data_IF_892680625487
#
_entry.id   IF_892680625487
#
_cell.length_a   1.000
_cell.length_b   1.000
_cell.length_c   1.000
_cell.angle_alpha   90.00
_cell.angle_beta   90.00
_cell.angle_gamma   90.00
#
_symmetry.space_group_name_H-M   'P 1'
#
loop_
_entity.id
_entity.type
_entity.pdbx_description
1 polymer ?
#
# COMPACT_ATOMS: atom_id res chain seq x y z
N UNK A 1 -1.76 -0.69 -14.51
CA UNK A 1 -2.86 -0.70 -13.59
C UNK A 1 -3.72 -1.56 -13.52
N UNK A 2 -3.93 -2.03 -14.99
CA UNK A 2 -4.28 -3.66 -15.26
C UNK A 2 -4.14 -4.61 -14.20
N UNK A 3 -2.66 -4.99 -13.93
CA UNK A 3 -1.62 -5.95 -13.83
C UNK A 3 -1.83 -6.10 -12.29
N UNK A 4 -2.57 -5.21 -11.58
CA UNK A 4 -2.81 -5.17 -9.75
C UNK A 4 -3.91 -5.59 -9.99
N UNK A 5 -4.97 -5.72 -11.13
CA UNK A 5 -6.30 -6.14 -10.74
C UNK A 5 -6.67 -7.75 -11.32
N UNK A 6 -5.39 -8.58 -11.28
CA UNK A 6 -4.72 -10.04 -11.27
C UNK A 6 -4.83 -10.38 -10.13
N UNK A 7 -5.24 -11.46 -10.24
CA UNK A 7 -5.14 -12.47 -8.95
C UNK A 7 -3.69 -13.46 -9.32
N UNK A 8 -2.98 -12.85 -8.21
CA UNK A 8 -1.59 -13.37 -7.38
C UNK A 8 -1.35 -14.54 -6.44
N UNK A 9 -0.59 -15.37 -6.63
CA UNK A 9 -0.31 -16.62 -6.13
C UNK A 9 0.44 -15.77 -4.76
N UNK A 10 0.79 -16.37 -3.58
CA UNK A 10 1.57 -16.00 -2.32
C UNK A 10 2.43 -15.46 -2.37
N UNK A 11 3.38 -16.22 -3.32
CA UNK A 11 4.68 -16.32 -3.73
C UNK A 11 4.87 -15.05 -4.33
N UNK A 12 4.42 -15.16 -5.50
CA UNK A 12 4.35 -13.88 -6.39
C UNK A 12 4.00 -12.16 -5.71
N UNK A 13 3.37 -12.16 -4.71
CA UNK A 13 2.95 -11.52 -3.62
C UNK A 13 4.71 -11.00 -2.95
N UNK A 14 4.55 -11.88 -1.94
CA UNK A 14 6.07 -11.27 -2.08
C UNK A 14 7.03 -10.31 -2.42
N UNK A 15 7.14 -11.03 -3.49
CA UNK A 15 8.32 -10.47 -4.66
C UNK A 15 7.73 -8.82 -5.37
N UNK A 16 6.54 -9.04 -5.26
CA UNK A 16 5.47 -7.70 -6.09
C UNK A 16 6.04 -7.38 -4.36
N UNK A 17 5.94 -7.11 -3.22
CA UNK A 17 5.90 -6.53 -2.32
C UNK A 17 7.63 -5.69 -2.26
N UNK A 18 8.00 -6.60 -2.28
CA UNK A 18 9.55 -6.45 -2.16
C UNK A 18 10.30 -5.09 -3.27
N UNK A 19 9.27 -5.14 -4.71
CA UNK A 19 9.57 -4.10 -5.78
C UNK A 19 9.09 -2.97 -5.28
N UNK A 20 7.84 -2.87 -4.56
CA UNK A 20 7.17 -1.96 -4.29
C UNK A 20 7.70 -0.96 -3.13
N UNK A 21 8.74 -1.92 -1.73
CA UNK A 21 9.59 -1.53 -1.17
C UNK A 21 10.34 -0.57 -1.85
N UNK A 22 11.36 -1.05 -2.67
CA UNK A 22 12.45 -0.95 -3.81
C UNK A 22 12.20 0.69 -4.06
N UNK A 23 10.89 0.69 -5.26
CA UNK A 23 10.02 1.91 -5.78
C UNK A 23 9.84 2.64 -4.45
N UNK A 24 9.57 2.40 -3.33
CA UNK A 24 9.41 3.62 -2.48
C UNK A 24 10.63 4.41 -1.93
N UNK A 25 11.79 3.96 -2.60
CA UNK A 25 13.03 4.94 -2.37
C UNK A 25 13.39 5.56 -3.42
N UNK A 26 12.38 5.68 -4.81
CA UNK A 26 12.93 6.22 -6.00
C UNK A 26 12.56 8.32 -5.37
N UNK A 27 13.52 8.40 -6.33
CA UNK A 27 13.75 9.90 -6.19
C UNK A 27 12.34 10.83 -6.95
N UNK A 28 11.81 9.67 -7.92
CA UNK A 28 10.60 10.72 -8.25
C UNK A 28 9.62 10.32 -7.95
N UNK A 29 9.12 11.58 -7.17
CA UNK A 29 7.26 11.27 -6.64
C UNK A 29 6.58 10.80 -7.43
N UNK A 30 6.23 10.48 -8.95
CA UNK A 30 5.23 9.78 -9.79
C UNK A 30 5.46 8.52 -9.77
N UNK A 31 6.56 7.59 -9.62
CA UNK A 31 6.68 6.74 -9.06
C UNK A 31 6.11 6.24 -8.03
N UNK A 32 6.63 7.11 -7.03
CA UNK A 32 5.95 6.51 -5.59
C UNK A 32 4.69 6.57 -5.52
N UNK A 33 3.46 8.05 -6.28
CA UNK A 33 2.63 8.06 -6.39
C UNK A 33 1.97 6.47 -6.73
N UNK A 34 2.50 6.10 -8.08
CA UNK A 34 2.21 4.82 -8.87
C UNK A 34 2.21 3.49 -8.35
N UNK A 35 3.55 3.49 -6.97
CA UNK A 35 3.08 2.39 -6.23
C UNK A 35 2.31 2.41 -5.06
N UNK A 36 1.65 3.70 -4.50
CA UNK A 36 0.47 3.75 -3.81
C UNK A 36 -0.68 3.14 -4.14
N UNK A 37 -0.78 3.50 -5.31
CA UNK A 37 -2.35 3.05 -6.29
C UNK A 37 -2.04 1.72 -6.86
N UNK A 38 -0.72 1.11 -6.92
CA UNK A 38 -0.78 0.40 -7.51
C UNK A 38 -1.23 -0.81 -6.00
N UNK A 39 -0.88 -0.62 -4.73
CA UNK A 39 -0.26 -1.01 -3.68
C UNK A 39 -2.56 -1.25 -3.36
N UNK A 40 -3.07 -0.15 -3.19
CA UNK A 40 -4.68 0.12 -3.28
C UNK A 40 -5.37 -0.81 -4.53
N UNK A 41 -5.06 -1.28 -5.44
CA UNK A 41 -5.24 -1.96 -6.35
C UNK A 41 -5.23 -3.30 -5.97
N UNK A 42 -3.78 -3.80 -6.10
CA UNK A 42 -3.40 -5.42 -5.46
C UNK A 42 -4.40 -5.52 -4.30
N UNK A 43 -4.40 -4.97 -3.03
CA UNK A 43 -4.86 -5.21 -1.50
C UNK A 43 -6.65 -5.54 -2.48
N UNK A 44 -7.35 -4.73 -2.60
CA UNK A 44 -8.51 -4.59 -2.95
C UNK A 44 -8.86 -5.98 -4.06
N UNK A 45 -8.10 -6.22 -4.95
CA UNK A 45 -8.66 -7.44 -6.19
C UNK A 45 -7.79 -8.31 -5.67
N UNK A 46 -7.23 -8.28 -4.44
CA UNK A 46 -6.82 -9.77 -3.33
C UNK A 46 -6.53 -9.36 -1.98
N UNK A 47 -7.58 -9.51 -1.59
CA UNK A 47 -8.04 -8.62 0.32
C UNK A 47 -7.48 -10.25 0.95
N UNK A 48 -7.92 -11.27 0.35
CA UNK A 48 -7.70 -12.38 1.08
C UNK A 48 -6.61 -12.83 1.37
N UNK A 49 -5.96 -12.89 -0.47
CA UNK A 49 -4.79 -13.44 -0.17
C UNK A 49 -3.26 -12.31 0.39
N UNK A 50 -3.43 -11.51 0.22
CA UNK A 50 -2.58 -10.00 0.91
C UNK A 50 -2.81 -9.94 2.38
N UNK A 51 -3.66 -10.35 2.90
CA UNK A 51 -3.52 -10.50 4.58
C UNK A 51 -2.73 -10.72 5.34
N UNK A 52 -1.40 -11.71 5.06
CA UNK A 52 -0.52 -12.02 5.49
C UNK A 52 0.92 -11.16 5.07
N UNK A 53 0.73 -10.04 4.46
CA UNK A 53 1.05 -8.93 4.10
C UNK A 53 0.48 -7.64 4.46
N UNK A 54 -0.34 -7.45 5.53
CA UNK A 54 -1.01 -6.56 5.78
C UNK A 54 -0.31 -5.11 6.39
N UNK A 55 0.70 -6.21 7.58
CA UNK A 55 1.91 -5.22 8.27
C UNK A 55 2.15 -4.24 7.26
N UNK A 56 3.24 -5.05 6.25
CA UNK A 56 4.31 -4.98 6.08
C UNK A 56 3.77 -3.76 4.37
N UNK A 57 2.70 -3.62 3.65
CA UNK A 57 2.14 -2.94 3.08
C UNK A 57 1.18 -1.64 3.89
N UNK A 58 0.83 -1.75 5.04
CA UNK A 58 0.00 -0.70 5.90
C UNK A 58 1.19 0.19 6.33
N UNK A 59 2.64 -0.42 6.53
CA UNK A 59 3.90 0.59 6.96
C UNK A 59 4.50 1.36 6.16
N UNK A 60 4.53 0.82 4.56
CA UNK A 60 4.49 1.08 3.56
C UNK A 60 3.80 2.68 3.19
N UNK A 61 2.39 2.46 3.26
CA UNK A 61 1.32 3.07 3.26
C UNK A 61 1.54 4.19 4.05
N UNK A 62 1.84 4.31 5.69
CA UNK A 62 2.05 4.93 6.59
C UNK A 62 3.64 6.02 6.10
N UNK A 63 4.18 5.44 6.03
CA UNK A 63 5.63 6.04 5.50
C UNK A 63 4.93 7.33 3.98
N UNK A 64 3.82 6.89 3.48
CA UNK A 64 3.47 7.89 2.60
C UNK A 64 2.85 8.98 2.91
N UNK A 65 2.23 9.09 4.00
CA UNK A 65 1.31 10.06 4.90
C UNK A 65 2.31 11.25 4.95
N UNK A 66 3.62 10.91 5.23
CA UNK A 66 4.85 11.94 5.66
C UNK A 66 5.64 11.95 4.35
N UNK A 67 5.01 11.79 3.58
CA UNK A 67 5.79 12.63 2.01
C UNK A 67 5.87 13.72 2.04
N UNK A 68 6.74 14.43 1.04
CA UNK A 68 7.24 16.05 0.73
C UNK A 68 5.95 16.30 -0.37
N UNK A 69 5.16 15.49 -1.00
CA UNK A 69 4.18 15.94 -2.07
C UNK A 69 3.02 15.78 -1.72
N UNK A 70 2.15 16.57 -2.22
CA UNK A 70 0.74 16.51 -1.82
C UNK A 70 0.11 15.45 -1.93
N UNK A 71 0.07 15.04 -3.34
CA UNK A 71 -0.50 14.30 -4.24
C UNK A 71 -0.14 12.73 -3.86
N UNK A 72 0.73 12.25 -3.36
CA UNK A 72 1.39 11.32 -2.49
C UNK A 72 0.77 10.63 -1.71
N UNK A 73 0.66 12.22 -0.68
CA UNK A 73 0.24 12.42 0.65
C UNK A 73 -1.58 11.81 0.53
N UNK A 74 -2.27 12.60 -0.23
CA UNK A 74 -3.68 12.56 -0.59
C UNK A 74 -4.05 10.69 -1.36
N UNK A 75 -3.35 10.11 -1.90
CA UNK A 75 -3.44 8.69 -2.17
C UNK A 75 -3.15 7.91 -1.05
N UNK A 76 -2.32 8.36 -0.20
CA UNK A 76 -1.86 7.30 0.77
C UNK A 76 -2.84 7.58 1.88
N UNK A 77 -3.65 8.70 1.98
CA UNK A 77 -4.64 8.77 2.92
C UNK A 77 -5.67 8.58 2.57
N UNK A 78 -6.18 8.45 1.09
CA UNK A 78 -7.42 7.64 1.07
C UNK A 78 -7.21 6.12 0.77
N UNK A 79 -6.16 5.38 0.51
CA UNK A 79 -5.78 3.95 0.97
C UNK A 79 -5.70 3.59 2.40
N UNK A 80 -4.95 4.29 3.03
CA UNK A 80 -5.30 4.07 5.01
C UNK A 80 -6.85 4.12 4.69
N UNK A 81 -7.71 4.83 4.42
CA UNK A 81 -8.65 4.85 4.70
C UNK A 81 -9.49 3.96 3.73
N UNK A 82 -9.34 3.60 3.03
CA UNK A 82 -9.83 1.97 2.13
C UNK A 82 -9.60 0.73 2.92
N UNK A 83 -8.49 0.69 3.62
CA UNK A 83 -7.70 -0.18 4.25
C UNK A 83 -8.72 -0.54 5.61
N UNK A 84 -8.57 0.21 6.04
CA UNK A 84 -9.68 0.35 7.34
C UNK A 84 -11.04 0.22 7.14
N UNK A 85 -11.76 0.78 5.83
CA UNK A 85 -13.22 0.35 5.58
C UNK A 85 -13.68 -0.71 5.61
N UNK A 86 -12.67 -1.54 4.91
CA UNK A 86 -12.67 -2.84 4.70
C UNK A 86 -12.49 -3.91 4.89
N UNK A 87 -11.50 -3.51 6.79
CA UNK A 87 -11.13 -4.53 7.82
C UNK A 87 -9.65 -5.04 7.38
N UNK A 88 -9.11 -4.55 6.92
CA UNK A 88 -8.03 -4.99 5.88
C UNK A 88 -6.79 -4.38 7.41
N UNK A 89 -6.85 -3.39 7.55
CA UNK A 89 -6.15 -3.16 9.09
C UNK A 89 -7.39 -2.70 10.02
N UNK A 90 -6.80 -2.92 11.32
CA UNK A 90 -7.22 -2.57 12.21
C UNK A 90 -6.53 -1.13 12.86
N UNK A 91 -7.19 0.19 12.91
CA UNK A 91 -6.12 1.01 13.15
C UNK A 91 -6.49 0.96 15.06
N UNK A 92 -5.30 0.52 15.43
CA UNK A 92 -5.16 0.61 17.05
C UNK A 92 -4.66 2.03 16.92
N UNK A 93 -4.75 2.42 18.52
CA UNK A 93 -4.58 4.19 19.05
C UNK A 93 -3.06 3.96 19.00
N UNK A 94 -2.05 3.09 18.84
CA UNK A 94 -0.54 3.03 19.22
C UNK A 94 -0.44 3.08 17.37
N UNK A 95 -0.85 2.79 16.28
CA UNK A 95 -0.63 3.04 14.77
C UNK A 95 -0.81 4.66 14.49
N UNK A 96 -1.05 5.55 15.21
CA UNK A 96 -1.98 6.88 15.11
C UNK A 96 -0.70 7.68 15.53
N UNK A 97 0.18 7.32 16.68
CA UNK A 97 0.98 8.36 17.72
C UNK A 97 2.34 7.92 17.19
N UNK A 98 2.31 6.86 16.69
CA UNK A 98 3.54 6.15 16.39
C UNK A 98 4.50 7.51 15.06
#
# INVERSE_FOLDING_TARGET
>A
MWVAMSYFHPHSLDALIDQLETVSTSCKWHARRAAIEFVQNLVFSNLFNSRPYAKRLNSLVLKYLFNEQLEVRTIASLTLSGFYQCGYIELTREDLIG
#
